data_IF_384597335600
#
_entry.id   IF_384597335600
#
_cell.length_a   1.000
_cell.length_b   1.000
_cell.length_c   1.000
_cell.angle_alpha   90.00
_cell.angle_beta   90.00
_cell.angle_gamma   90.00
#
_symmetry.space_group_name_H-M   'P 1'
#
loop_
_entity.id
_entity.type
_entity.pdbx_description
1 polymer ?
#
# COMPACT_ATOMS: atom_id res chain seq x y z
N UNK A 1 9.26 12.12 5.97
CA UNK A 1 9.12 10.58 6.06
C UNK A 1 8.22 10.95 7.53
N UNK A 2 6.76 9.97 7.97
CA UNK A 2 6.24 9.71 8.62
C UNK A 2 6.64 8.47 9.48
N UNK A 3 6.36 8.38 10.89
CA UNK A 3 6.52 7.08 11.24
C UNK A 3 5.37 6.72 12.17
N UNK A 4 4.39 5.70 11.89
CA UNK A 4 3.11 5.53 12.80
C UNK A 4 3.31 4.23 13.41
N UNK A 5 2.81 4.18 14.68
CA UNK A 5 2.83 2.70 15.30
C UNK A 5 1.32 2.12 15.05
N UNK A 6 0.99 1.45 14.92
CA UNK A 6 -0.28 0.34 15.18
C UNK A 6 -0.35 -0.74 16.79
N UNK A 7 -1.02 -0.95 17.16
CA UNK A 7 -0.90 -2.28 18.28
C UNK A 7 -1.47 -3.22 18.19
N UNK A 8 -2.44 -3.74 16.93
CA UNK A 8 -3.40 -4.75 16.52
C UNK A 8 -3.49 -4.92 14.93
N UNK A 9 -4.01 -5.89 14.78
CA UNK A 9 -4.42 -5.82 13.14
C UNK A 9 -5.55 -5.11 12.98
N UNK A 10 -6.50 -4.96 14.17
CA UNK A 10 -7.55 -3.69 13.38
C UNK A 10 -7.16 -2.30 13.69
N UNK A 11 -6.38 -2.56 14.49
CA UNK A 11 -5.85 -0.40 14.26
C UNK A 11 -5.13 -0.31 12.89
N UNK A 12 -3.94 -1.50 12.50
CA UNK A 12 -3.37 -1.68 10.94
C UNK A 12 -4.38 -1.16 9.78
N UNK A 13 -5.15 -1.94 10.12
CA UNK A 13 -6.52 -1.50 8.88
C UNK A 13 -7.37 -0.49 9.32
N UNK A 14 -7.43 -0.03 10.30
CA UNK A 14 -8.23 1.36 10.58
C UNK A 14 -7.10 3.03 10.29
N UNK A 15 -5.60 2.44 10.22
CA UNK A 15 -4.70 3.38 9.84
C UNK A 15 -5.14 3.36 8.40
N UNK A 16 -4.94 2.04 7.17
CA UNK A 16 -5.50 1.87 6.08
C UNK A 16 -6.73 2.93 5.54
N UNK A 17 -7.56 2.72 6.25
CA UNK A 17 -8.64 2.78 5.62
C UNK A 17 -8.63 4.83 6.24
N UNK A 18 -8.43 4.87 6.86
CA UNK A 18 -7.66 6.78 7.03
C UNK A 18 -6.92 7.21 5.52
N UNK A 19 -6.24 6.09 4.93
CA UNK A 19 -4.94 6.85 4.14
C UNK A 19 -5.82 6.39 2.54
N UNK A 20 -6.69 5.21 2.30
CA UNK A 20 -7.76 5.24 1.71
C UNK A 20 -8.98 6.88 1.22
N UNK A 21 -9.06 7.47 2.30
CA UNK A 21 -9.74 8.72 2.06
C UNK A 21 -9.02 10.36 1.41
N UNK A 22 -7.59 9.83 1.05
CA UNK A 22 -6.73 10.47 0.16
C UNK A 22 -6.49 9.97 -0.91
N UNK A 23 -6.57 8.89 -0.58
CA UNK A 23 -5.92 7.73 -2.16
C UNK A 23 -7.03 8.57 -3.32
N UNK A 24 -6.82 8.76 -4.72
CA UNK A 24 -7.16 8.95 -5.66
C UNK A 24 -6.49 8.10 -7.15
N UNK A 25 -7.73 8.02 -8.08
CA UNK A 25 -7.02 7.39 -9.35
C UNK A 25 -5.97 7.68 -9.77
N UNK A 26 -5.00 6.67 -10.35
CA UNK A 26 -3.49 7.17 -10.88
C UNK A 26 -2.59 6.78 -9.67
N UNK A 27 -2.95 6.95 -8.65
CA UNK A 27 -2.23 6.18 -6.99
C UNK A 27 -1.28 5.15 -7.45
N UNK A 28 -0.01 5.55 -6.98
CA UNK A 28 0.79 3.99 -6.64
C UNK A 28 0.79 3.95 -5.01
N UNK A 29 1.19 2.68 -4.63
CA UNK A 29 1.14 2.63 -3.17
C UNK A 29 2.18 1.42 -3.64
N UNK A 30 3.05 1.59 -2.62
CA UNK A 30 4.45 0.67 -2.33
C UNK A 30 4.72 -0.02 -0.98
N UNK A 31 4.33 -1.47 -1.23
CA UNK A 31 3.98 -1.68 0.26
C UNK A 31 5.22 -2.50 0.44
N UNK A 32 6.37 -2.58 1.49
CA UNK A 32 7.57 -3.09 1.80
C UNK A 32 7.40 -3.38 3.62
N UNK A 33 7.85 -4.64 3.65
CA UNK A 33 8.56 -4.94 4.59
C UNK A 33 8.66 -6.75 4.83
N UNK A 34 8.83 -7.16 5.72
CA UNK A 34 8.83 -8.99 5.79
C UNK A 34 7.32 -9.87 5.78
N UNK A 35 7.60 -10.93 5.65
CA UNK A 35 6.38 -11.62 5.50
C UNK A 35 5.56 -11.66 7.00
N UNK A 36 4.73 -11.59 6.93
CA UNK A 36 3.41 -11.77 8.41
C UNK A 36 3.66 -10.10 8.59
N UNK A 37 4.75 -9.46 8.30
CA UNK A 37 4.32 -7.76 8.74
C UNK A 37 2.96 -7.16 8.65
N UNK A 38 2.12 -7.49 8.12
CA UNK A 38 1.11 -6.80 8.13
C UNK A 38 0.39 -5.56 6.97
N UNK A 39 1.32 -6.31 6.09
CA UNK A 39 0.77 -5.78 4.03
C UNK A 39 -0.52 -6.08 4.01
N UNK A 40 -1.10 -7.26 3.98
CA UNK A 40 -2.26 -8.00 3.70
C UNK A 40 -3.46 -7.45 4.64
N UNK A 41 -3.02 -6.79 5.58
CA UNK A 41 -3.95 -6.07 6.63
C UNK A 41 -4.04 -4.85 6.45
N UNK A 42 -3.03 -4.59 5.60
CA UNK A 42 -3.38 -3.06 5.57
C UNK A 42 -4.19 -2.54 3.94
N UNK A 43 -3.86 -3.31 3.01
CA UNK A 43 -4.56 -4.05 1.66
C UNK A 43 -6.31 -3.85 2.27
N UNK A 44 -6.53 -4.90 3.07
CA UNK A 44 -7.78 -5.17 3.97
C UNK A 44 -8.71 -3.98 4.23
N UNK A 45 -7.71 -3.33 4.98
CA UNK A 45 -8.59 -1.72 5.30
C UNK A 45 -8.82 -0.42 4.42
N UNK A 46 -7.58 -0.91 3.62
CA UNK A 46 -7.83 0.42 2.75
C UNK A 46 -8.61 -0.18 1.53
N UNK A 47 -8.82 -1.37 0.94
CA UNK A 47 -9.86 -1.65 0.33
C UNK A 47 -11.52 -1.77 0.71
N UNK A 48 -11.26 -1.96 1.82
CA UNK A 48 -12.90 -2.22 2.53
C UNK A 48 -13.49 -0.97 3.19
N UNK A 49 -12.73 0.47 2.85
CA UNK A 49 -12.88 1.82 3.32
C UNK A 49 -12.95 1.75 1.84
N UNK A 50 -12.50 1.66 0.44
CA UNK A 50 -13.38 2.13 -0.71
C UNK A 50 -14.34 1.49 -1.43
N UNK A 51 -14.92 0.78 -0.82
CA UNK A 51 -16.17 -0.13 -0.53
C UNK A 51 -16.09 -1.58 -1.53
N UNK A 52 -15.08 -2.20 -1.33
CA UNK A 52 -14.29 -3.51 -1.68
C UNK A 52 -14.76 -4.69 -0.56
N UNK A 53 -15.81 -5.54 -1.46
CA UNK A 53 -17.20 -6.48 -0.55
C UNK A 53 -16.24 -8.03 -0.49
N UNK A 54 -15.82 -8.19 -1.80
CA UNK A 54 -14.89 -9.25 -1.84
C UNK A 54 -14.06 -9.82 -0.79
N UNK A 55 -13.43 -10.97 -0.27
CA UNK A 55 -12.31 -11.04 0.55
C UNK A 55 -11.12 -10.44 0.04
N UNK A 56 -9.97 -10.07 0.59
CA UNK A 56 -9.05 -9.26 0.53
C UNK A 56 -8.16 -10.77 0.86
N UNK A 57 -7.27 -11.34 0.18
CA UNK A 57 -6.20 -12.13 0.33
C UNK A 57 -4.58 -11.65 -0.09
N UNK A 58 -3.93 -12.40 0.49
CA UNK A 58 -2.13 -11.98 0.25
C UNK A 58 -2.58 -13.19 -1.57
N UNK A 59 -2.08 -12.20 -2.54
CA UNK A 59 -2.11 -12.47 -4.03
C UNK A 59 -0.64 -13.90 -4.16
N UNK A 60 -0.93 -15.30 -3.61
CA UNK A 60 0.53 -16.01 -3.37
C UNK A 60 0.40 -16.60 -4.65
N UNK A 61 -0.49 -16.84 -5.33
CA UNK A 61 -0.18 -17.37 -6.90
C UNK A 61 -0.75 -16.74 -8.11
N UNK A 62 -1.10 -15.56 -7.26
CA UNK A 62 -1.39 -14.57 -8.44
C UNK A 62 -1.12 -13.58 -8.31
N UNK A 63 0.00 -13.19 -9.54
CA UNK A 63 0.90 -12.07 -9.21
C UNK A 63 -0.12 -10.67 -9.48
N UNK A 64 -1.22 -10.66 -10.05
CA UNK A 64 -2.35 -9.70 -10.47
C UNK A 64 -3.39 -9.80 -10.19
N UNK A 65 -4.60 -8.98 -8.96
CA UNK A 65 -5.44 -9.42 -8.83
C UNK A 65 -6.13 -8.00 -8.27
N UNK A 66 -7.39 -7.78 -9.58
CA UNK A 66 -8.17 -6.11 -9.39
C UNK A 66 -9.19 -6.54 -8.43
N UNK A 67 -9.88 -5.80 -7.30
CA UNK A 67 -10.59 -5.46 -6.93
C UNK A 67 -11.64 -4.55 -7.49
N UNK A 68 -12.96 -4.61 -7.24
CA UNK A 68 -13.96 -3.66 -7.54
C UNK A 68 -14.30 -2.79 -6.70
N UNK A 69 -13.57 -1.66 -6.29
CA UNK A 69 -14.33 -0.58 -4.94
C UNK A 69 -14.81 0.51 -5.73
N UNK A 70 -14.78 1.52 -5.12
CA UNK A 70 -15.27 2.97 -5.32
C UNK A 70 -14.39 3.51 -6.47
N UNK A 71 -13.47 2.75 -6.99
CA UNK A 71 -12.31 2.62 -7.97
C UNK A 71 -11.91 1.23 -7.83
N UNK A 72 -11.29 0.63 -8.92
CA UNK A 72 -10.48 -0.20 -9.44
C UNK A 72 -8.82 -0.20 -8.35
N UNK A 73 -8.88 -1.25 -7.65
CA UNK A 73 -7.56 -1.61 -6.88
C UNK A 73 -7.11 -2.34 -7.34
N UNK A 74 -5.94 -2.51 -8.10
CA UNK A 74 -4.98 -3.46 -8.49
C UNK A 74 -4.13 -3.66 -7.32
N UNK A 75 -3.73 -4.79 -6.93
CA UNK A 75 -2.66 -5.78 -6.12
C UNK A 75 -2.14 -6.17 -6.41
N UNK A 76 -0.68 -6.43 -6.35
CA UNK A 76 0.28 -6.64 -7.38
C UNK A 76 0.91 -7.39 -6.27
N UNK A 77 1.83 -8.71 -6.62
CA UNK A 77 2.84 -8.99 -5.75
C UNK A 77 3.52 -9.62 -6.19
N UNK A 78 5.35 -8.42 -6.01
CA UNK A 78 6.54 -8.73 -6.77
C UNK A 78 7.67 -9.32 -5.88
N UNK A 79 7.59 -9.98 -4.83
CA UNK A 79 8.10 -10.60 -3.62
C UNK A 79 9.44 -11.57 -4.36
N UNK A 80 9.44 -11.92 -5.60
CA UNK A 80 10.36 -12.59 -5.95
C UNK A 80 10.71 -12.32 -7.20
N UNK A 81 11.95 -12.20 -7.43
CA UNK A 81 12.38 -11.94 -9.17
C UNK A 81 12.21 -11.95 -10.01
N UNK A 82 11.81 -13.47 -10.16
CA UNK A 82 10.75 -13.95 -11.79
C UNK A 82 9.48 -13.31 -11.90
N UNK A 83 8.43 -12.88 -10.71
CA UNK A 83 7.76 -11.92 -10.32
C UNK A 83 7.79 -10.86 -11.20
N UNK A 84 9.01 -9.93 -10.52
CA UNK A 84 9.55 -8.92 -11.48
C UNK A 84 10.23 -8.61 -13.05
N UNK A 85 10.30 -9.53 -13.40
CA UNK A 85 11.08 -10.05 -14.47
C UNK A 85 9.28 -10.14 -15.17
N UNK A 86 8.35 -10.96 -14.72
CA UNK A 86 7.25 -11.12 -15.30
C UNK A 86 6.45 -9.92 -15.40
N UNK A 87 6.14 -9.35 -14.51
CA UNK A 87 5.63 -7.80 -14.48
C UNK A 87 6.09 -6.88 -15.46
N UNK A 88 7.52 -6.62 -15.60
CA UNK A 88 8.13 -6.03 -16.52
C UNK A 88 7.51 -6.63 -17.82
N UNK A 89 7.64 -7.76 -17.95
CA UNK A 89 6.90 -8.85 -19.82
C UNK A 89 5.64 -8.13 -19.78
N UNK A 90 4.71 -8.18 -18.75
CA UNK A 90 3.56 -7.65 -19.16
C UNK A 90 3.45 -6.02 -18.90
N UNK A 91 4.61 -5.50 -19.07
CA UNK A 91 4.10 -3.69 -19.38
C UNK A 91 3.46 -3.23 -18.15
N UNK A 92 4.13 -3.38 -16.84
CA UNK A 92 3.69 -2.87 -15.42
C UNK A 92 3.31 -1.64 -16.00
N UNK A 93 4.15 -0.26 -16.86
CA UNK A 93 4.03 0.79 -16.47
C UNK A 93 2.71 0.99 -17.56
N UNK A 94 2.63 0.24 -18.32
CA UNK A 94 1.32 0.60 -19.49
C UNK A 94 0.05 0.31 -18.30
N UNK A 95 0.47 -1.13 -17.52
CA UNK A 95 -0.86 -1.64 -17.06
C UNK A 95 -1.29 -1.02 -15.91
N UNK A 96 -0.55 0.06 -15.52
CA UNK A 96 -0.98 1.16 -14.35
C UNK A 96 -1.84 1.84 -14.62
N UNK A 97 -3.22 1.31 -14.12
CA UNK A 97 -4.71 2.38 -14.26
C UNK A 97 -4.29 3.51 -14.31
N UNK A 98 -5.01 4.36 -14.96
CA UNK A 98 -5.35 5.99 -14.51
C UNK A 98 -6.46 6.00 -14.05
N UNK A 99 -7.32 5.21 -13.77
CA UNK A 99 -8.62 4.81 -13.35
C UNK A 99 -9.19 4.44 -11.94
N UNK A 100 -7.71 3.56 -11.84
CA UNK A 100 -7.87 2.90 -9.78
C UNK A 100 -6.42 3.40 -9.81
N UNK A 101 -6.62 2.36 -8.13
CA UNK A 101 -5.19 2.43 -7.83
C UNK A 101 -4.45 1.30 -7.70
N UNK A 102 -3.02 1.73 -7.60
CA UNK A 102 -2.40 0.46 -7.93
C UNK A 102 -1.37 0.10 -6.45
N UNK A 103 -1.82 -1.41 -6.28
CA UNK A 103 -0.79 -1.79 -4.47
C UNK A 103 0.24 -2.57 -5.10
N UNK A 104 1.06 -2.17 -4.89
CA UNK A 104 2.54 -2.80 -5.11
C UNK A 104 3.06 -3.84 -3.83
N UNK A 105 2.97 -5.17 -3.25
CA UNK A 105 3.34 -5.33 -2.02
C UNK A 105 4.68 -5.69 -2.88
N UNK A 106 6.05 -5.47 -1.94
CA UNK A 106 7.66 -5.76 -1.93
C UNK A 106 7.87 -4.72 -2.95
N UNK A 107 7.25 -3.88 -3.15
CA UNK A 107 7.21 -2.58 -4.41
C UNK A 107 9.05 -2.14 -4.13
N UNK A 108 9.49 -1.86 -3.15
CA UNK A 108 10.73 -1.77 -3.16
C UNK A 108 11.64 -2.43 -4.34
N UNK A 109 11.61 -3.87 -4.17
CA UNK A 109 12.30 -4.75 -4.86
C UNK A 109 12.30 -4.16 -6.33
N UNK A 110 10.87 -3.51 -6.81
CA UNK A 110 10.41 -3.17 -8.63
C UNK A 110 10.54 -1.31 -8.85
N UNK A 111 10.46 -0.53 -7.44
CA UNK A 111 10.33 0.43 -7.94
C UNK A 111 11.11 1.00 -9.06
N UNK A 112 12.59 0.86 -9.27
CA UNK A 112 12.93 1.26 -10.22
C UNK A 112 12.69 1.43 -11.46
N UNK A 113 11.45 0.29 -11.73
CA UNK A 113 10.73 0.00 -13.06
C UNK A 113 9.46 0.65 -12.88
N UNK A 114 9.07 2.00 -11.84
CA UNK A 114 7.96 2.38 -11.60
C UNK A 114 7.60 3.72 -11.99
N UNK A 115 7.11 4.18 -12.10
CA UNK A 115 6.75 5.72 -12.22
C UNK A 115 7.29 6.62 -10.85
N UNK A 116 8.11 7.66 -11.42
CA UNK A 116 8.62 8.36 -9.87
C UNK A 116 7.71 8.62 -8.84
N UNK A 117 6.54 8.67 -8.83
CA UNK A 117 5.73 9.37 -8.15
C UNK A 117 4.92 8.20 -7.16
N UNK A 118 4.79 7.91 -5.80
CA UNK A 118 4.46 6.99 -5.33
C UNK A 118 4.21 7.47 -3.88
N UNK A 119 3.54 6.69 -2.74
CA UNK A 119 3.59 6.42 -1.58
C UNK A 119 4.25 4.90 -1.12
N UNK A 120 5.42 5.31 -0.50
CA UNK A 120 6.34 4.27 0.19
C UNK A 120 5.88 3.62 1.54
N UNK A 121 5.30 2.78 1.60
CA UNK A 121 4.37 2.05 2.66
C UNK A 121 5.59 0.86 3.41
N UNK A 122 6.55 0.90 4.34
CA UNK A 122 7.44 0.48 5.11
C UNK A 122 6.83 -0.21 6.19
N UNK A 123 6.65 -1.81 6.55
CA UNK A 123 6.36 -2.25 7.62
C UNK A 123 7.17 -3.22 8.48
N UNK A 124 7.50 -2.86 9.67
CA UNK A 124 8.24 -3.10 10.71
C UNK A 124 7.55 -3.84 12.06
N UNK A 125 8.24 -5.24 12.41
CA UNK A 125 7.49 -5.75 13.81
C UNK A 125 7.80 -4.92 14.66
N UNK A 126 6.84 -4.72 15.80
CA UNK A 126 7.43 -3.87 16.82
C UNK A 126 7.47 -4.43 18.13
N UNK A 127 7.26 -4.21 19.55
CA UNK A 127 7.66 -4.93 20.67
C UNK A 127 6.54 -6.09 21.01
N UNK A 128 5.22 -6.27 20.60
CA UNK A 128 4.25 -6.66 20.96
C UNK A 128 3.97 -7.23 19.80
N UNK A 129 3.05 -8.52 19.69
CA UNK A 129 2.78 -9.53 18.68
C UNK A 129 2.23 -9.08 17.13
N UNK A 130 1.10 -7.83 17.60
CA UNK A 130 0.33 -7.42 16.58
C UNK A 130 0.68 -6.03 16.53
N UNK A 131 1.68 -5.37 17.30
CA UNK A 131 2.11 -4.14 17.07
C UNK A 131 3.57 -3.79 15.97
N UNK A 132 3.28 -2.67 15.29
CA UNK A 132 3.64 -2.47 14.06
C UNK A 132 3.93 -1.34 14.15
N UNK A 133 5.03 -0.70 13.26
CA UNK A 133 6.26 0.76 13.25
C UNK A 133 5.90 0.62 11.43
N UNK A 134 5.23 1.63 11.23
CA UNK A 134 4.98 2.21 9.78
C UNK A 134 5.31 2.87 9.34
N UNK A 135 6.12 3.08 8.36
CA UNK A 135 7.05 4.52 7.81
C UNK A 135 6.35 5.05 6.48
N UNK A 136 5.94 6.35 6.50
CA UNK A 136 5.30 6.15 4.70
C UNK A 136 6.38 7.33 4.56
N UNK A 137 6.71 7.78 2.59
CA UNK A 137 7.37 8.57 2.69
C UNK A 137 6.49 8.50 0.97
N UNK A 138 6.43 10.15 1.03
CA UNK A 138 5.46 10.32 -0.69
C UNK A 138 6.92 10.86 -1.29
N UNK A 139 6.76 10.01 -2.69
CA UNK A 139 7.89 10.95 -3.68
C UNK A 139 6.62 11.55 -4.55
N UNK A 140 7.44 12.45 -5.25
CA UNK A 140 6.31 13.32 -6.42
C UNK A 140 5.64 13.97 -6.00
N UNK A 141 4.85 15.59 -6.86
CA UNK A 141 4.82 16.39 -6.23
C UNK A 141 2.72 16.19 -5.83
N UNK A 142 2.40 15.18 -6.37
CA UNK A 142 1.27 15.16 -5.82
C UNK A 142 1.11 14.43 -4.42
N UNK A 143 2.14 13.18 -4.21
CA UNK A 143 2.39 12.93 -2.82
C UNK A 143 2.47 14.69 -1.48
N UNK A 144 3.26 15.24 -2.44
CA UNK A 144 4.17 16.03 -1.44
C UNK A 144 3.19 17.13 -0.74
N UNK A 145 1.89 17.34 -1.55
CA UNK A 145 0.31 18.18 -1.33
C UNK A 145 -0.23 17.52 -0.84
N UNK A 146 -0.44 16.17 -0.61
CA UNK A 146 -1.22 15.73 0.53
C UNK A 146 -0.54 15.35 1.70
N UNK A 147 0.78 15.82 2.15
CA UNK A 147 2.04 15.61 3.07
C UNK A 147 1.36 15.82 4.53
N UNK A 148 0.31 17.21 4.77
CA UNK A 148 0.01 17.94 5.81
C UNK A 148 -1.19 17.19 5.81
N UNK A 149 -2.06 17.06 4.54
CA UNK A 149 -3.45 16.07 5.04
C UNK A 149 -3.86 14.39 5.96
N UNK A 150 -2.28 13.90 5.08
CA UNK A 150 -1.51 12.40 5.78
C UNK A 150 -1.31 12.61 7.61
N UNK A 151 -0.25 13.35 7.78
CA UNK A 151 -0.16 13.76 8.73
C UNK A 151 -1.03 13.81 9.81
N UNK A 152 -2.32 15.20 9.22
CA UNK A 152 -3.45 15.13 10.38
C UNK A 152 -4.44 13.97 10.33
N UNK A 153 -4.45 12.97 9.72
CA UNK A 153 -5.38 11.94 9.80
C UNK A 153 -4.65 10.94 10.69
N UNK A 154 -3.10 10.78 10.06
CA UNK A 154 -2.75 9.77 10.99
C UNK A 154 -1.76 10.26 12.87
N UNK A 155 -2.36 11.44 12.84
CA UNK A 155 -2.17 11.98 14.09
C UNK A 155 -1.74 10.46 15.29
N UNK A 156 -3.10 10.49 15.81
CA UNK A 156 -3.19 9.49 16.65
C UNK A 156 -2.33 8.58 16.37
N UNK A 157 -1.73 7.54 15.67
CA UNK A 157 -0.84 6.71 15.61
C UNK A 157 0.38 7.20 15.30
N UNK A 158 0.93 8.43 15.23
CA UNK A 158 2.42 9.50 15.31
C UNK A 158 2.96 8.93 16.41
N UNK A 159 4.03 9.34 16.82
CA UNK A 159 4.86 9.43 18.09
C UNK A 159 5.59 10.70 17.86
N UNK A 160 5.23 11.05 18.84
CA UNK A 160 5.39 12.64 19.31
C UNK A 160 7.03 12.98 20.41
#
# INVERSE_FOLDING_TARGET
MLTARTKSVDDTRALAGELASVARPGDLFLLGGDLGAGKTSFVQGFGRALGVEEPITSPTFVIVHTYDGNFPIIHVDAYRLEHMQELLDLGLGETLDHEGVTVVEWGDVVAPALPPEFLEIKFELGDGDDERIIRLRGAGASWASRADAIAGMLDRWMEH
#
